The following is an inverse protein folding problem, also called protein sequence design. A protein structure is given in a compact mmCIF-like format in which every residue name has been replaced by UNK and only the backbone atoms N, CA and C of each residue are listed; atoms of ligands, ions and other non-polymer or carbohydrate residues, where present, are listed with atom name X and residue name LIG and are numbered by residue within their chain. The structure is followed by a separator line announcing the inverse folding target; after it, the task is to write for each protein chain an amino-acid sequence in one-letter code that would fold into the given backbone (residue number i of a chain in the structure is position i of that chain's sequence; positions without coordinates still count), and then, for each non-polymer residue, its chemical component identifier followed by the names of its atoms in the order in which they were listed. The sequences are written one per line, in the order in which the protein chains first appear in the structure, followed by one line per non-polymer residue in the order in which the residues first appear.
data_IF_503346276551
#
_entry.id   IF_503346276551
#
_cell.length_a   1.000
_cell.length_b   1.000
_cell.length_c   1.000
_cell.angle_alpha   90.00
_cell.angle_beta   90.00
_cell.angle_gamma   90.00
#
_symmetry.space_group_name_H-M   'P 1'
#
loop_
_entity.id
_entity.type
_entity.pdbx_description
1 polymer ?
#
# COMPACT_ATOMS: atom_id res chain seq x y z
N UNK A 1 -26.84 -7.89 -5.30
CA UNK A 1 -26.37 -6.47 -4.80
C UNK A 1 -24.90 -6.19 -5.47
N UNK A 2 -24.93 -5.73 -6.51
CA UNK A 2 -23.33 -5.38 -7.08
C UNK A 2 -22.60 -4.53 -5.82
N UNK A 3 -21.84 -5.07 -5.42
CA UNK A 3 -21.01 -4.31 -3.95
C UNK A 3 -19.73 -3.53 -4.97
N UNK A 4 -19.37 -3.98 -6.28
CA UNK A 4 -18.23 -3.82 -7.13
C UNK A 4 -18.57 -2.33 -7.61
N UNK A 5 -17.79 -1.30 -7.44
CA UNK A 5 -18.38 -0.08 -7.93
C UNK A 5 -19.26 0.72 -7.48
N UNK A 6 -19.73 0.63 -6.12
CA UNK A 6 -20.43 1.82 -5.72
C UNK A 6 -20.38 3.00 -5.60
N UNK A 7 -19.03 2.99 -5.41
CA UNK A 7 -18.10 4.23 -5.02
C UNK A 7 -17.15 4.89 -6.39
N UNK A 8 -17.74 4.47 -7.74
CA UNK A 8 -16.90 5.09 -8.54
C UNK A 8 -16.74 6.32 -9.12
N UNK A 9 -17.73 7.14 -8.82
CA UNK A 9 -17.33 8.18 -8.90
C UNK A 9 -16.44 9.33 -8.03
N UNK A 10 -16.10 8.66 -6.77
CA UNK A 10 -15.04 9.00 -6.11
C UNK A 10 -13.70 8.34 -6.03
N UNK A 11 -13.18 7.97 -7.41
CA UNK A 11 -12.37 7.10 -7.66
C UNK A 11 -11.13 7.97 -7.51
N UNK A 12 -10.67 9.54 -8.25
CA UNK A 12 -10.19 9.74 -8.14
C UNK A 12 -9.93 10.46 -6.57
N UNK A 13 -10.87 11.02 -6.01
CA UNK A 13 -10.28 11.42 -4.38
C UNK A 13 -10.21 10.32 -3.78
N UNK A 14 -10.16 9.23 -3.62
CA UNK A 14 -9.98 7.96 -2.81
C UNK A 14 -8.49 7.99 -3.64
N UNK A 15 -7.94 7.83 -4.67
CA UNK A 15 -6.88 8.04 -5.03
C UNK A 15 -5.87 8.66 -5.04
N UNK A 16 -6.32 10.29 -4.06
CA UNK A 16 -5.35 11.33 -3.75
C UNK A 16 -5.27 10.72 -2.48
N UNK A 17 -6.47 10.69 -1.71
CA UNK A 17 -6.37 10.17 0.15
C UNK A 17 -5.47 9.19 0.07
N UNK A 18 -5.57 7.96 -0.66
CA UNK A 18 -4.26 6.83 -0.68
C UNK A 18 -2.94 7.68 -0.68
N UNK A 19 -2.95 7.80 -2.22
CA UNK A 19 -1.56 9.05 -2.54
C UNK A 19 -1.05 9.89 -0.99
N UNK A 20 -1.41 10.52 -0.27
CA UNK A 20 -1.19 11.58 0.57
C UNK A 20 -0.64 10.57 1.75
N UNK A 21 -1.27 9.82 1.81
CA UNK A 21 -1.27 8.88 3.34
C UNK A 21 -0.02 8.38 2.98
N UNK A 22 -0.30 7.29 1.83
CA UNK A 22 0.98 6.51 1.49
C UNK A 22 2.32 6.85 0.94
N UNK A 23 2.38 8.01 0.78
CA UNK A 23 3.50 8.88 0.20
C UNK A 23 4.40 9.82 1.61
N UNK A 24 3.21 10.41 2.81
CA UNK A 24 4.27 10.99 3.96
C UNK A 24 4.50 9.68 5.00
N UNK A 25 3.30 8.53 5.20
CA UNK A 25 3.63 8.17 5.95
C UNK A 25 4.18 6.39 6.48
N UNK A 26 3.98 6.18 4.94
CA UNK A 26 5.21 5.18 4.62
C UNK A 26 6.12 5.51 3.34
N UNK A 27 5.79 5.65 2.48
CA UNK A 27 7.50 5.72 1.15
C UNK A 27 8.21 6.80 1.88
N UNK A 28 7.58 8.00 1.83
CA UNK A 28 9.05 8.75 2.46
C UNK A 28 9.57 8.30 3.93
N UNK A 29 9.17 8.03 4.59
CA UNK A 29 9.39 7.74 5.92
C UNK A 29 10.54 6.46 5.69
N UNK A 30 9.72 5.10 4.87
CA UNK A 30 10.81 4.34 4.23
C UNK A 30 11.89 4.63 3.59
N UNK A 31 11.41 5.63 2.73
CA UNK A 31 12.99 6.16 1.67
C UNK A 31 14.21 6.61 2.72
N UNK A 32 13.57 7.15 3.85
CA UNK A 32 14.69 8.56 4.22
C UNK A 32 15.02 7.63 5.71
N UNK A 33 14.18 7.00 6.59
CA UNK A 33 14.80 6.61 7.93
C UNK A 33 13.75 5.22 8.32
N UNK A 34 14.72 3.84 7.02
CA UNK A 34 13.77 2.49 7.61
C UNK A 34 13.40 2.09 8.89
N UNK A 35 14.98 2.50 9.62
CA UNK A 35 14.84 1.80 10.90
C UNK A 35 13.85 2.58 12.24
N UNK A 36 13.30 3.98 11.32
CA UNK A 36 12.33 4.16 12.33
C UNK A 36 11.15 3.57 12.12
N UNK A 37 10.55 3.56 10.62
CA UNK A 37 9.77 2.46 10.49
C UNK A 37 9.61 0.91 11.51
N UNK A 38 10.84 0.47 11.09
CA UNK A 38 10.96 -0.61 11.76
C UNK A 38 10.80 -1.06 13.41
N UNK A 39 11.18 -0.22 13.74
CA UNK A 39 10.95 0.67 15.18
C UNK A 39 9.30 0.59 15.58
N UNK A 40 8.85 1.42 14.98
CA UNK A 40 7.37 1.99 14.95
C UNK A 40 6.16 0.61 14.81
N UNK A 41 6.41 -0.16 14.22
CA UNK A 41 6.62 -1.47 13.90
C UNK A 41 6.51 -2.90 15.12
N UNK A 42 7.86 -2.36 16.07
CA UNK A 42 8.00 -2.87 16.78
C UNK A 42 8.79 -4.32 16.36
N UNK A 43 9.44 -3.82 15.29
CA UNK A 43 10.59 -4.70 14.34
C UNK A 43 11.46 -5.09 15.64
N UNK A 44 12.27 -6.68 16.09
CA UNK A 44 13.40 -6.27 16.24
C UNK A 44 14.54 -6.45 15.25
N UNK A 45 15.22 -5.26 15.69
CA UNK A 45 16.53 -4.64 14.71
C UNK A 45 17.63 -5.30 15.05
N UNK A 46 18.26 -6.53 14.02
CA UNK A 46 19.75 -7.03 14.26
C UNK A 46 20.40 -5.93 14.14
N UNK A 47 21.93 -6.50 15.18
CA UNK A 47 22.93 -5.89 14.95
C UNK A 47 23.53 -5.27 13.61
N UNK A 48 23.76 -6.10 12.52
CA UNK A 48 23.88 -5.57 10.89
C UNK A 48 22.43 -5.41 10.47
N UNK A 49 22.48 -4.18 9.64
CA UNK A 49 21.31 -3.53 9.25
C UNK A 49 20.92 -3.14 7.47
N UNK A 50 22.43 -3.31 6.98
CA UNK A 50 23.02 -2.41 6.03
C UNK A 50 22.11 -3.18 5.05
N UNK A 51 21.83 -4.62 4.72
CA UNK A 51 20.42 -5.24 3.61
C UNK A 51 19.89 -4.89 3.84
N UNK A 52 18.94 -4.65 5.31
CA UNK A 52 17.67 -4.29 5.66
C UNK A 52 17.36 -2.86 4.75
N UNK A 53 18.45 -1.94 5.65
CA UNK A 53 18.44 -0.04 5.20
C UNK A 53 18.26 -0.39 3.41
N UNK A 54 19.53 -1.15 2.79
CA UNK A 54 18.93 -1.05 1.20
C UNK A 54 17.69 -1.62 1.12
N UNK A 55 17.27 -2.59 1.31
CA UNK A 55 16.19 -3.07 0.76
C UNK A 55 15.00 -2.14 1.15
N UNK A 56 14.88 -1.87 2.13
CA UNK A 56 13.46 -0.77 2.63
C UNK A 56 13.83 0.51 1.48
N UNK A 57 15.15 1.03 1.80
CA UNK A 57 15.03 2.42 0.34
C UNK A 57 14.68 1.99 -0.85
N UNK A 58 14.92 0.80 -1.30
CA UNK A 58 14.85 0.19 -2.48
C UNK A 58 12.94 0.43 -3.03
N UNK A 59 12.34 -0.46 -1.52
CA UNK A 59 10.74 -0.41 -1.40
C UNK A 59 10.33 1.03 -1.51
N UNK A 60 11.33 2.00 -0.82
CA UNK A 60 10.77 3.34 -0.24
C UNK A 60 10.46 4.02 -1.44
N UNK A 61 11.69 3.74 -2.23
CA UNK A 61 11.83 4.53 -3.80
C UNK A 61 10.92 4.36 -5.09
N UNK A 62 10.60 2.87 -5.12
CA UNK A 62 9.47 2.13 -5.90
C UNK A 62 8.12 2.65 -5.03
N UNK A 63 7.95 3.10 -3.75
CA UNK A 63 6.60 3.66 -3.44
C UNK A 63 6.67 5.07 -3.61
N UNK A 64 7.75 5.52 -3.72
CA UNK A 64 7.60 7.04 -3.96
C UNK A 64 7.24 7.29 -5.61
N UNK A 65 8.02 6.77 -6.53
CA UNK A 65 7.58 6.48 -7.71
C UNK A 65 6.04 5.97 -8.42
N UNK A 66 5.45 5.29 -7.27
CA UNK A 66 4.01 4.87 -7.55
C UNK A 66 3.10 5.85 -7.01
N UNK A 67 3.47 6.54 -6.17
CA UNK A 67 2.80 7.91 -5.25
C UNK A 67 2.84 8.78 -6.67
N UNK A 68 3.55 9.05 -7.35
CA UNK A 68 4.27 9.70 -8.42
C UNK A 68 2.98 9.85 -9.50
N UNK A 69 3.23 8.81 -9.88
CA UNK A 69 1.55 7.77 -10.98
C UNK A 69 0.65 8.36 -10.73
N UNK A 70 0.24 7.97 -9.39
CA UNK A 70 -0.91 7.94 -9.04
C UNK A 70 -1.08 9.77 -8.99
N UNK A 71 -0.40 10.45 -8.53
CA UNK A 71 -0.73 11.88 -9.04
C UNK A 71 -0.59 12.41 -9.95
N UNK A 72 -0.19 11.96 -10.91
CA UNK A 72 -0.50 12.06 -12.61
C UNK A 72 -1.65 12.05 -12.93
N UNK A 73 -1.95 10.61 -12.31
CA UNK A 73 -3.20 10.44 -13.15
C UNK A 73 -4.66 10.81 -12.76
N UNK A 74 -4.28 11.25 -11.63
CA UNK A 74 -5.49 12.38 -10.76
C UNK A 74 -5.31 13.71 -11.42
N UNK A 75 -4.08 14.30 -11.71
CA UNK A 75 -3.74 15.35 -11.86
C UNK A 75 -4.19 15.38 -13.50
N UNK A 76 -4.09 14.12 -14.71
CA UNK A 76 -4.58 14.57 -15.75
C UNK A 76 -6.08 14.06 -16.18
N UNK A 77 -6.95 13.49 -14.94
CA UNK A 77 -7.85 12.60 -15.13
C UNK A 77 -7.99 11.29 -15.82
N UNK A 78 -6.89 10.79 -15.96
CA UNK A 78 -6.89 9.72 -17.32
C UNK A 78 -6.15 8.29 -16.64
N UNK A 79 -6.70 7.05 -16.89
CA UNK A 79 -6.10 6.45 -16.33
C UNK A 79 -6.20 5.74 -14.86
N UNK A 80 -7.42 6.33 -14.05
CA UNK A 80 -7.59 5.80 -12.79
C UNK A 80 -7.72 4.35 -12.43
N UNK A 81 -8.20 3.92 -13.34
CA UNK A 81 -8.59 2.47 -13.23
C UNK A 81 -7.30 1.22 -13.55
N UNK A 82 -6.49 1.74 -13.97
CA UNK A 82 -5.31 0.77 -13.94
C UNK A 82 -4.61 1.17 -12.78
N UNK A 83 -4.88 2.57 -12.41
CA UNK A 83 -3.86 3.19 -10.78
C UNK A 83 -4.65 2.13 -9.47
N UNK A 84 -6.21 1.71 -9.90
CA UNK A 84 -7.09 1.20 -9.08
C UNK A 84 -6.45 -0.45 -9.03
N UNK A 85 -6.25 -0.60 -10.27
CA UNK A 85 -5.88 -1.87 -10.45
C UNK A 85 -4.93 -2.55 -9.56
N UNK A 86 -4.05 -1.51 -10.39
CA UNK A 86 -2.73 -1.86 -9.66
C UNK A 86 -2.12 -2.06 -8.00
N UNK A 87 -3.28 -1.05 -7.26
CA UNK A 87 -3.07 -0.98 -6.26
C UNK A 87 -4.24 -1.81 -5.48
N UNK A 88 -4.95 -2.19 -5.80
CA UNK A 88 -5.87 -3.36 -5.47
C UNK A 88 -5.15 -4.62 -5.25
N UNK A 89 -4.37 -5.22 -6.26
CA UNK A 89 -4.01 -6.18 -6.80
C UNK A 89 -2.37 -5.80 -6.04
N UNK A 90 -1.54 -4.57 -5.31
CA UNK A 90 -1.01 -4.79 -4.52
C UNK A 90 -1.18 -5.01 -3.04
N UNK A 91 -2.37 -4.25 -2.60
CA UNK A 91 -3.38 -4.74 -1.58
C UNK A 91 -3.16 -6.01 -1.47
N UNK A 92 -3.91 -6.84 -2.11
CA UNK A 92 -4.04 -8.45 -2.24
C UNK A 92 -2.57 -9.28 -2.08
N UNK A 93 -1.35 -8.94 -3.24
CA UNK A 93 -0.41 -9.43 -2.57
C UNK A 93 0.25 -8.95 -1.63
N UNK A 94 -0.02 -7.96 -0.39
CA UNK A 94 0.37 -7.44 0.92
C UNK A 94 -0.38 -8.24 2.28
N UNK A 95 -2.02 -9.00 1.84
CA UNK A 95 -2.81 -10.02 2.37
C UNK A 95 -1.81 -11.11 2.20
N UNK A 96 -1.49 -11.66 1.47
CA UNK A 96 -0.64 -13.20 1.33
C UNK A 96 1.12 -12.42 1.86
N UNK A 97 1.44 -11.67 1.64
CA UNK A 97 2.98 -11.68 2.46
C UNK A 97 2.47 -11.57 4.37
N UNK A 98 1.65 -10.66 4.39
CA UNK A 98 1.62 -10.79 6.19
C UNK A 98 0.55 -11.68 6.37
N UNK A 99 0.01 -12.76 5.52
CA UNK A 99 -0.36 -14.22 6.00
C UNK A 99 0.88 -15.07 6.32
N UNK A 100 1.81 -15.02 5.31
CA UNK A 100 2.97 -15.75 4.89
C UNK A 100 4.16 -15.77 6.36
N UNK A 101 4.12 -14.31 6.80
CA UNK A 101 4.92 -13.81 7.48
C UNK A 101 4.16 -14.13 9.02
N UNK A 102 3.26 -14.38 9.28
CA UNK A 102 2.18 -14.62 10.25
C UNK A 102 2.93 -16.35 10.68
N UNK A 103 2.17 -17.14 9.57
CA UNK A 103 2.47 -18.32 9.56
C UNK A 103 4.21 -19.09 9.61
N UNK A 104 5.40 -18.04 9.60
CA UNK A 104 6.26 -18.09 9.78
C UNK A 104 6.84 -17.59 11.30
N UNK A 105 5.68 -16.66 11.76
CA UNK A 105 6.18 -16.20 13.22
C UNK A 105 7.23 -14.70 13.25
N UNK A 106 7.76 -14.89 12.18
CA UNK A 106 8.73 -14.30 11.49
C UNK A 106 8.06 -12.35 11.91
N UNK A 107 7.17 -11.86 11.79
CA UNK A 107 6.75 -10.20 12.05
C UNK A 107 5.99 -10.34 13.48
N UNK A 108 5.89 -9.32 13.78
CA UNK A 108 5.26 -8.73 15.25
C UNK A 108 4.05 -8.96 15.01
N UNK A 109 3.38 -8.71 16.36
CA UNK A 109 1.83 -8.66 16.07
C UNK A 109 1.33 -7.58 15.40
N UNK A 110 1.50 -6.31 15.43
CA UNK A 110 1.19 -5.27 14.79
C UNK A 110 1.23 -5.50 13.74
N UNK A 111 2.09 -6.24 12.75
CA UNK A 111 1.84 -6.66 11.34
C UNK A 111 0.83 -7.70 11.24
N UNK A 112 1.07 -9.17 12.39
CA UNK A 112 -0.03 -9.54 11.53
C UNK A 112 -2.24 -8.61 11.68
N UNK A 113 -1.80 -7.62 12.67
CA UNK A 113 -3.00 -7.39 12.63
C UNK A 113 -2.67 -6.14 11.63
N UNK A 114 -2.18 -6.09 10.45
CA UNK A 114 -2.05 -5.12 9.31
C UNK A 114 -2.48 -5.96 8.12
N UNK A 115 -2.69 -7.55 8.04
CA UNK A 115 -3.40 -8.22 7.24
C UNK A 115 -5.37 -7.75 7.05
N UNK A 116 -5.52 -7.09 8.07
CA UNK A 116 -7.34 -7.13 8.25
C UNK A 116 -6.90 -5.46 7.73
N UNK A 117 -5.98 -4.67 7.61
CA UNK A 117 -5.96 -3.22 7.11
C UNK A 117 -5.84 -3.32 5.92
N UNK A 118 -4.81 -4.31 5.23
CA UNK A 118 -4.78 -4.96 3.80
C UNK A 118 -5.95 -5.51 3.00
N UNK A 119 -6.29 -6.00 3.75
CA UNK A 119 -8.08 -6.96 3.50
C UNK A 119 -9.32 -5.39 3.10
N UNK A 120 -9.20 -5.27 4.26
CA UNK A 120 -10.03 -3.63 3.85
C UNK A 120 -9.53 -2.63 2.65
N UNK A 121 -8.85 -2.54 2.57
CA UNK A 121 -7.76 -1.56 1.64
C UNK A 121 -8.34 -2.69 0.32
N UNK A 122 -8.38 -3.68 0.27
CA UNK A 122 -8.77 -4.63 -1.07
C UNK A 122 -10.69 -4.57 -0.95
N UNK A 123 -11.25 -4.21 0.01
CA UNK A 123 -12.49 -4.09 -0.39
C UNK A 123 -12.93 -2.45 -0.75
N UNK A 124 -12.24 -1.60 -0.04
CA UNK A 124 -12.18 -0.42 -0.48
C UNK A 124 -11.88 -0.36 -1.70
N UNK A 125 -10.75 -0.62 -2.54
CA UNK A 125 -10.94 -0.84 -3.97
C UNK A 125 -11.50 -1.31 -4.86
N UNK A 126 -12.01 -2.35 -4.31
CA UNK A 126 -13.50 -2.88 -5.16
C UNK A 126 -14.61 -1.80 -5.34
N UNK A 127 -14.88 -1.64 -4.31
CA UNK A 127 -15.79 -0.31 -4.06
C UNK A 127 -16.18 0.63 -5.02
N UNK A 128 -14.47 1.60 -5.07
CA UNK A 128 -13.85 2.48 -5.71
C UNK A 128 -13.81 2.07 -7.33
N UNK A 129 -13.59 0.70 -7.53
CA UNK A 129 -13.56 0.01 -8.93
C UNK A 129 -14.64 0.95 -9.83
N UNK A 130 -14.18 0.50 -11.45
CA UNK A 130 -15.14 1.04 -12.50
C UNK A 130 -16.52 0.10 -12.27
N UNK A 131 -17.39 0.52 -11.98
CA UNK A 131 -18.56 0.34 -11.99
C UNK A 131 -19.26 -0.91 -13.12
N UNK A 132 -18.17 -0.66 -14.54
CA UNK A 132 -18.47 -1.81 -15.96
C UNK A 132 -17.25 -2.72 -15.47
N UNK A 133 -17.90 -3.92 -15.54
CA UNK A 133 -16.39 -4.69 -16.04
C UNK A 133 -16.95 -4.73 -17.12
N UNK A 134 -15.54 -4.93 -18.33
CA UNK A 134 -15.70 -5.30 -19.52
C UNK A 134 -16.40 -6.28 -20.17
#
# INVERSE_FOLDING_TARGET
MHFIGLWSEHANSYLLVITVITFFTFSLLLFLKPLLWAKMFQWKIPEDTDLTVYFARCLGAFAIMTNALFLRVIISGTGADLMLEFFTGFCVFMVVVHIWGAIEGSQPMIETLETGFWALLVILGLLFYPGELI
#
